data_IF_378319663823
#
_entry.id   IF_378319663823
#
_cell.length_a   1.000
_cell.length_b   1.000
_cell.length_c   1.000
_cell.angle_alpha   90.00
_cell.angle_beta   90.00
_cell.angle_gamma   90.00
#
_symmetry.space_group_name_H-M   'P 1'
#
loop_
_entity.id
_entity.type
_entity.pdbx_description
1 polymer ?
#
# COMPACT_ATOMS: atom_id res chain seq x y z
N UNK A 1 -11.69 -27.44 -75.03
CA UNK A 1 -11.25 -26.20 -75.27
C UNK A 1 -9.69 -26.15 -75.33
N UNK A 2 -9.17 -25.83 -76.26
CA UNK A 2 -7.48 -25.55 -76.36
C UNK A 2 -6.98 -24.37 -75.70
N UNK A 3 -6.95 -24.00 -74.35
CA UNK A 3 -6.14 -23.33 -73.60
C UNK A 3 -5.21 -22.33 -74.50
N UNK A 4 -5.61 -21.12 -74.78
CA UNK A 4 -4.04 -20.37 -75.54
C UNK A 4 -3.39 -20.10 -74.66
N UNK A 5 -2.23 -20.05 -75.23
CA UNK A 5 -1.06 -20.20 -74.59
C UNK A 5 -0.71 -19.11 -73.38
N UNK A 6 -1.66 -17.87 -73.54
CA UNK A 6 -1.50 -16.37 -72.54
C UNK A 6 -1.91 -17.65 -71.25
N UNK A 7 -3.33 -17.90 -71.21
CA UNK A 7 -4.07 -18.27 -69.99
C UNK A 7 -3.23 -19.58 -68.89
N UNK A 8 -2.56 -20.60 -69.97
CA UNK A 8 -1.48 -21.23 -69.29
C UNK A 8 -0.35 -20.69 -68.75
N UNK A 9 -0.20 -19.91 -69.04
CA UNK A 9 1.17 -19.19 -69.16
C UNK A 9 0.53 -18.11 -67.50
N UNK A 10 -0.49 -17.66 -67.34
CA UNK A 10 -1.08 -16.95 -66.35
C UNK A 10 -1.83 -17.76 -65.21
N UNK A 11 -2.20 -19.10 -65.77
CA UNK A 11 -2.31 -20.27 -64.77
C UNK A 11 -1.35 -20.37 -63.86
N UNK A 12 0.10 -20.56 -64.18
CA UNK A 12 0.93 -20.78 -64.17
C UNK A 12 1.36 -19.66 -62.73
N UNK A 13 1.48 -18.64 -63.55
CA UNK A 13 1.85 -17.56 -62.47
C UNK A 13 1.00 -17.20 -61.36
N UNK A 14 -0.25 -17.64 -61.72
CA UNK A 14 -1.09 -17.54 -60.53
C UNK A 14 -1.17 -18.91 -59.23
N UNK A 15 -0.48 -19.96 -59.99
CA UNK A 15 -0.47 -21.35 -59.03
C UNK A 15 0.80 -20.63 -58.42
N UNK A 16 1.67 -20.23 -58.51
CA UNK A 16 3.05 -20.21 -57.86
C UNK A 16 2.50 -18.53 -57.04
N UNK A 17 2.22 -17.65 -57.78
CA UNK A 17 2.20 -16.12 -56.75
C UNK A 17 1.19 -16.14 -55.60
N UNK A 18 0.43 -16.73 -55.97
CA UNK A 18 -1.04 -16.97 -54.66
C UNK A 18 -0.16 -17.40 -53.54
N UNK A 19 0.28 -19.19 -53.47
CA UNK A 19 0.90 -19.47 -52.36
C UNK A 19 1.75 -18.60 -51.70
N UNK A 20 2.94 -18.52 -52.43
CA UNK A 20 3.83 -17.32 -51.78
C UNK A 20 3.37 -16.54 -51.02
N UNK A 21 2.13 -15.13 -51.85
CA UNK A 21 2.02 -14.42 -51.03
C UNK A 21 1.09 -14.82 -49.48
N UNK A 22 0.62 -16.38 -49.71
CA UNK A 22 -0.19 -16.62 -49.00
C UNK A 22 0.99 -17.38 -47.69
N UNK A 23 1.74 -17.35 -48.03
CA UNK A 23 2.57 -18.33 -47.34
C UNK A 23 3.74 -16.96 -46.24
N UNK A 24 4.11 -16.02 -46.99
CA UNK A 24 4.70 -14.64 -46.89
C UNK A 24 3.59 -13.76 -45.60
N UNK A 25 2.52 -13.86 -46.30
CA UNK A 25 1.68 -13.21 -45.33
C UNK A 25 1.47 -13.85 -43.80
N UNK A 26 1.37 -15.19 -43.65
CA UNK A 26 1.14 -16.39 -42.58
C UNK A 26 2.29 -16.15 -41.57
N UNK A 27 3.35 -16.17 -42.33
CA UNK A 27 4.86 -15.54 -41.77
C UNK A 27 4.80 -14.53 -40.86
N UNK A 28 5.16 -13.38 -42.01
CA UNK A 28 4.61 -11.93 -41.63
C UNK A 28 4.08 -12.19 -40.20
N UNK A 29 2.43 -12.37 -40.29
CA UNK A 29 1.62 -12.29 -39.12
C UNK A 29 2.10 -12.98 -37.89
N UNK A 30 2.74 -14.40 -37.85
CA UNK A 30 3.00 -15.02 -37.08
C UNK A 30 4.34 -14.52 -36.35
N UNK A 31 5.27 -13.86 -37.28
CA UNK A 31 6.23 -13.24 -36.51
C UNK A 31 6.20 -12.03 -36.41
N UNK A 32 5.52 -11.53 -36.94
CA UNK A 32 4.53 -10.36 -35.82
C UNK A 32 4.28 -10.11 -34.60
N UNK A 33 3.36 -11.03 -34.43
CA UNK A 33 2.42 -11.41 -33.07
C UNK A 33 3.74 -12.10 -32.10
N UNK A 34 4.65 -12.82 -32.58
CA UNK A 34 5.95 -13.08 -31.67
C UNK A 34 6.74 -11.72 -31.22
N UNK A 35 6.99 -10.89 -31.85
CA UNK A 35 7.88 -9.98 -31.71
C UNK A 35 7.22 -8.81 -30.67
N UNK A 36 5.77 -8.63 -31.16
CA UNK A 36 4.86 -8.01 -29.85
C UNK A 36 4.97 -8.36 -28.99
N UNK A 37 4.33 -9.87 -28.58
CA UNK A 37 4.45 -10.58 -27.14
C UNK A 37 5.74 -10.38 -26.46
N UNK A 38 6.98 -10.71 -27.25
CA UNK A 38 8.07 -10.60 -26.56
C UNK A 38 8.52 -9.33 -26.26
N UNK A 39 8.26 -7.93 -26.42
CA UNK A 39 7.93 -6.84 -26.30
C UNK A 39 7.46 -6.35 -25.51
N UNK A 40 6.21 -6.99 -25.20
CA UNK A 40 4.80 -6.92 -23.92
C UNK A 40 5.44 -7.63 -22.82
N UNK A 41 6.31 -8.21 -23.11
CA UNK A 41 6.64 -9.57 -21.89
C UNK A 41 7.91 -9.03 -21.62
N UNK A 42 8.86 -8.36 -21.97
CA UNK A 42 10.33 -7.66 -21.71
C UNK A 42 9.56 -6.51 -20.93
N UNK A 43 9.03 -5.32 -21.63
CA UNK A 43 8.64 -4.73 -20.50
C UNK A 43 7.79 -4.83 -19.19
N UNK A 44 6.73 -5.43 -19.53
CA UNK A 44 6.09 -5.93 -18.17
C UNK A 44 6.86 -6.59 -16.85
N UNK A 45 7.75 -7.19 -17.41
CA UNK A 45 8.86 -7.98 -16.47
C UNK A 45 9.82 -6.51 -16.34
N UNK A 46 10.55 -5.96 -16.96
CA UNK A 46 10.81 -4.37 -16.36
C UNK A 46 10.38 -3.95 -15.39
N UNK A 47 9.52 -4.04 -16.00
CA UNK A 47 8.42 -2.54 -15.32
C UNK A 47 7.94 -3.02 -13.76
N UNK A 48 7.52 -4.75 -13.88
CA UNK A 48 7.61 -4.90 -13.11
C UNK A 48 8.77 -5.13 -11.68
N UNK A 49 9.62 -5.56 -12.01
CA UNK A 49 11.01 -5.44 -11.58
C UNK A 49 11.45 -4.20 -10.77
N UNK A 50 11.37 -2.93 -11.42
CA UNK A 50 11.34 -1.90 -11.10
C UNK A 50 10.07 -1.30 -10.29
N UNK A 51 9.14 -1.21 -10.23
CA UNK A 51 8.43 -1.49 -9.07
C UNK A 51 8.84 -2.05 -7.64
N UNK A 52 8.57 -3.30 -8.08
CA UNK A 52 9.40 -4.13 -6.81
C UNK A 52 10.52 -3.96 -5.99
N UNK A 53 11.02 -3.36 -6.83
CA UNK A 53 12.69 -2.55 -5.98
C UNK A 53 12.53 -1.28 -5.14
N UNK A 54 11.76 -0.41 -6.27
CA UNK A 54 11.52 0.85 -5.70
C UNK A 54 10.44 1.08 -4.37
N UNK A 55 9.04 0.11 -4.39
CA UNK A 55 8.35 -0.35 -3.09
C UNK A 55 9.24 -1.04 -1.90
N UNK A 56 10.04 -2.47 -2.34
CA UNK A 56 11.35 -2.52 -1.21
C UNK A 56 11.96 -1.70 -0.81
N UNK A 57 12.73 -0.18 -1.49
CA UNK A 57 13.18 1.05 -0.93
C UNK A 57 12.77 1.76 -0.20
N UNK A 58 10.97 1.73 -0.60
CA UNK A 58 10.62 2.82 0.20
C UNK A 58 10.27 2.15 1.87
N UNK A 59 9.59 0.94 1.80
CA UNK A 59 9.86 0.44 2.86
C UNK A 59 11.04 0.10 3.76
N UNK A 60 12.08 -0.54 2.97
CA UNK A 60 13.63 0.42 3.84
C UNK A 60 13.77 1.67 4.48
N UNK A 61 13.77 2.36 3.62
CA UNK A 61 13.65 4.10 4.01
C UNK A 61 13.10 4.68 5.29
N UNK A 62 11.70 3.93 4.81
CA UNK A 62 10.67 4.42 5.50
C UNK A 62 10.86 3.32 7.52
N UNK A 63 11.56 2.14 7.57
CA UNK A 63 12.07 1.66 8.33
C UNK A 63 13.44 2.50 9.27
N UNK A 64 14.58 2.90 8.28
CA UNK A 64 15.26 3.41 8.46
C UNK A 64 14.84 4.54 9.21
N UNK A 65 14.01 5.51 8.78
CA UNK A 65 13.69 6.81 9.07
C UNK A 65 13.03 6.87 10.78
N UNK A 66 11.74 6.17 10.59
CA UNK A 66 11.37 5.88 11.89
C UNK A 66 12.55 5.26 12.80
N UNK A 67 13.54 4.35 12.76
CA UNK A 67 14.77 4.47 13.39
C UNK A 67 15.19 5.08 13.99
N UNK A 68 15.71 6.57 12.74
CA UNK A 68 16.47 7.89 13.52
C UNK A 68 15.88 8.39 14.19
N UNK A 69 14.17 8.55 13.98
CA UNK A 69 12.99 9.51 15.10
C UNK A 69 13.30 8.80 16.30
N UNK A 70 13.14 7.69 16.43
CA UNK A 70 13.55 6.53 17.71
C UNK A 70 14.76 7.20 18.53
N UNK A 71 15.78 6.96 17.98
CA UNK A 71 16.66 7.28 18.41
C UNK A 71 17.17 9.00 18.73
N UNK A 72 16.03 9.56 18.82
CA UNK A 72 16.04 11.11 18.80
C UNK A 72 15.76 11.27 20.27
N UNK A 73 16.73 12.12 21.09
CA UNK A 73 16.55 12.71 22.22
C UNK A 73 15.74 13.49 22.42
N UNK A 74 14.93 14.65 21.08
CA UNK A 74 13.37 15.09 21.79
C UNK A 74 12.19 14.19 22.21
N UNK A 75 12.71 13.29 21.25
CA UNK A 75 11.13 11.94 21.12
C UNK A 75 11.33 11.37 22.19
N UNK A 76 12.70 10.82 22.95
CA UNK A 76 12.84 10.25 23.92
C UNK A 76 12.38 11.01 25.36
N UNK A 77 12.89 12.06 25.12
CA UNK A 77 12.17 13.72 25.93
C UNK A 77 10.54 13.45 26.09
N UNK A 78 10.36 13.65 24.76
CA UNK A 78 8.75 13.65 24.46
C UNK A 78 8.17 12.87 25.99
N UNK A 79 8.46 11.30 25.37
CA UNK A 79 7.78 10.19 25.43
C UNK A 79 7.86 9.67 27.42
N UNK A 80 8.93 10.66 27.88
CA UNK A 80 8.81 10.83 29.26
C UNK A 80 8.38 11.69 29.67
N UNK A 81 7.83 12.56 29.21
CA UNK A 81 7.06 14.12 29.72
C UNK A 81 5.51 13.81 29.49
N UNK A 82 5.31 13.26 28.17
CA UNK A 82 3.69 12.92 27.86
C UNK A 82 3.34 12.06 29.34
N UNK A 83 2.22 12.55 29.79
CA UNK A 83 1.57 12.15 31.01
C UNK A 83 0.14 11.50 30.56
N UNK A 84 0.14 9.90 31.23
CA UNK A 84 -1.57 9.22 30.72
C UNK A 84 -2.53 10.10 31.55
N UNK A 85 -3.74 10.36 30.79
CA UNK A 85 -4.69 11.15 31.00
C UNK A 85 -6.57 11.12 30.27
N UNK A 86 -6.41 9.78 30.42
CA UNK A 86 -7.59 9.05 29.57
C UNK A 86 -8.80 9.91 29.14
N UNK A 87 -9.49 9.88 29.68
CA UNK A 87 -11.00 10.50 29.60
C UNK A 87 -11.30 12.14 29.03
N UNK A 88 -9.88 12.88 29.81
CA UNK A 88 -9.58 13.85 30.20
C UNK A 88 -9.20 14.55 28.73
N UNK A 89 -8.02 13.83 28.23
CA UNK A 89 -7.02 13.88 27.02
C UNK A 89 -8.11 13.77 25.93
N UNK A 90 -8.96 12.51 26.12
CA UNK A 90 -9.72 11.92 24.37
C UNK A 90 -11.03 13.63 24.32
N UNK A 91 -11.79 14.05 25.55
CA UNK A 91 -12.43 14.93 26.06
C UNK A 91 -12.25 16.63 24.97
N UNK A 92 -10.82 16.51 25.48
CA UNK A 92 -9.94 17.67 24.97
C UNK A 92 -9.11 17.87 23.66
N UNK A 93 -8.83 16.79 23.39
CA UNK A 93 -7.77 16.58 22.12
C UNK A 93 -8.60 16.29 20.21
N UNK A 94 -9.98 15.09 21.54
CA UNK A 94 -10.84 14.18 20.15
C UNK A 94 -12.37 15.16 19.53
N UNK A 95 -12.84 14.92 21.09
CA UNK A 95 -14.41 15.44 21.24
C UNK A 95 -14.55 16.65 20.84
N UNK A 96 -13.77 17.55 21.27
CA UNK A 96 -13.51 19.04 21.18
C UNK A 96 -12.67 19.61 20.79
N UNK A 97 -12.58 19.01 19.88
CA UNK A 97 -11.10 19.43 19.17
C UNK A 97 -11.82 20.51 17.72
N UNK A 98 -11.24 21.52 17.56
CA UNK A 98 -11.78 22.99 16.76
C UNK A 98 -11.87 22.83 15.01
N UNK A 99 -10.94 21.59 14.88
CA UNK A 99 -10.69 20.80 13.77
C UNK A 99 -11.35 19.86 13.15
N UNK A 100 -11.98 19.90 11.57
CA UNK A 100 -12.49 18.51 10.91
C UNK A 100 -11.74 17.37 11.41
N UNK A 101 -12.71 16.42 11.94
CA UNK A 101 -12.21 14.65 11.40
C UNK A 101 -11.00 14.74 10.70
N UNK A 102 -9.65 14.19 10.82
CA UNK A 102 -8.70 13.73 9.90
C UNK A 102 -8.32 15.15 9.67
N UNK A 103 -8.15 16.36 10.35
CA UNK A 103 -7.45 17.42 10.81
C UNK A 103 -6.89 18.12 12.54
N UNK A 104 -6.82 17.03 12.95
CA UNK A 104 -6.94 17.42 14.62
C UNK A 104 -5.04 17.78 15.01
N UNK A 105 -4.46 17.18 13.80
CA UNK A 105 -3.11 17.56 14.02
C UNK A 105 -2.97 18.81 13.79
N UNK A 106 -3.95 19.92 13.93
CA UNK A 106 -4.00 21.14 13.17
C UNK A 106 -4.06 21.95 14.78
N UNK A 107 -4.54 21.26 15.89
CA UNK A 107 -4.83 21.91 16.85
C UNK A 107 -3.41 21.98 17.92
N UNK A 108 -3.05 23.31 18.31
CA UNK A 108 -1.92 23.60 19.06
C UNK A 108 -2.02 23.45 20.76
N UNK A 109 -3.44 22.87 20.81
CA UNK A 109 -3.37 22.32 22.36
C UNK A 109 -4.52 23.66 23.19
N UNK A 110 -4.92 23.26 23.97
CA UNK A 110 -6.23 23.98 24.68
C UNK A 110 -5.65 25.03 25.52
N UNK A 111 -6.24 25.90 26.47
CA UNK A 111 -5.97 26.93 27.64
C UNK A 111 -6.39 26.15 28.60
N UNK A 112 -6.23 24.68 29.14
CA UNK A 112 -6.99 24.38 29.98
C UNK A 112 -6.02 24.00 31.39
N UNK A 113 -4.92 24.74 30.94
CA UNK A 113 -3.85 24.43 32.17
C UNK A 113 -3.23 23.25 32.85
N UNK A 114 -3.49 22.15 31.81
CA UNK A 114 -2.98 20.77 32.19
C UNK A 114 -1.45 20.89 32.07
N UNK A 115 -1.13 20.10 32.60
CA UNK A 115 0.81 19.68 32.15
C UNK A 115 0.76 19.12 30.69
N UNK A 116 -0.48 17.85 30.45
CA UNK A 116 -0.08 17.68 29.28
C UNK A 116 -0.11 18.21 28.08
N UNK A 117 -0.73 19.70 28.33
CA UNK A 117 -1.14 20.59 27.15
C UNK A 117 -0.01 21.69 27.33
N UNK A 118 0.74 21.79 28.39
CA UNK A 118 2.02 22.44 28.20
C UNK A 118 3.42 21.74 27.60
N UNK A 119 3.17 20.57 27.54
CA UNK A 119 4.37 19.40 26.86
C UNK A 119 3.61 19.29 25.54
N UNK A 120 2.88 18.90 25.35
CA UNK A 120 1.82 19.53 23.72
C UNK A 120 2.22 19.93 23.08
N UNK A 121 2.31 21.94 23.98
CA UNK A 121 2.83 23.20 22.97
C UNK A 121 4.05 22.47 22.81
N UNK A 122 4.92 22.46 23.71
CA UNK A 122 6.38 22.15 23.34
C UNK A 122 6.86 21.42 22.41
N UNK A 123 5.88 19.87 21.99
CA UNK A 123 6.70 19.23 21.42
C UNK A 123 5.73 18.62 20.06
N UNK A 124 4.92 18.76 20.28
CA UNK A 124 3.90 18.96 19.06
C UNK A 124 4.29 19.50 17.31
N UNK A 125 4.41 20.60 17.69
CA UNK A 125 4.69 21.39 16.06
C UNK A 125 6.01 20.72 16.03
N UNK A 126 7.26 20.26 16.68
CA UNK A 126 8.23 19.10 16.39
C UNK A 126 7.98 17.46 15.82
N UNK A 127 6.96 16.68 16.54
CA UNK A 127 6.95 15.36 16.19
C UNK A 127 5.19 15.47 14.98
N UNK A 128 4.85 16.77 15.32
CA UNK A 128 3.82 16.86 13.19
C UNK A 128 5.13 17.24 12.17
N UNK A 129 6.16 17.57 12.62
CA UNK A 129 6.87 18.41 11.25
C UNK A 129 8.20 16.43 10.74
N UNK A 130 8.42 15.75 12.24
CA UNK A 130 8.53 14.80 11.67
C UNK A 130 7.73 13.81 10.87
N UNK A 131 5.80 13.84 11.30
CA UNK A 131 5.04 13.00 10.43
C UNK A 131 5.06 13.48 8.88
N UNK A 132 5.43 14.97 8.51
CA UNK A 132 5.57 15.56 7.19
C UNK A 132 6.22 15.04 6.77
N UNK A 133 7.40 15.18 7.27
CA UNK A 133 9.47 15.00 6.99
C UNK A 133 9.43 13.77 6.03
N UNK A 134 8.63 12.78 6.91
CA UNK A 134 8.88 11.18 6.66
C UNK A 134 7.74 10.82 5.68
N UNK A 135 6.79 11.49 5.64
CA UNK A 135 5.40 11.38 4.44
C UNK A 135 4.78 10.03 5.48
N UNK A 136 4.70 9.79 6.90
CA UNK A 136 3.83 8.88 7.49
C UNK A 136 2.47 9.20 7.42
N UNK A 137 1.66 8.66 7.67
CA UNK A 137 -0.34 9.05 8.13
C UNK A 137 -0.38 9.89 9.65
N UNK A 138 -0.10 9.26 10.21
CA UNK A 138 0.18 9.13 11.87
C UNK A 138 1.65 8.76 12.54
N UNK A 139 1.80 9.63 13.56
CA UNK A 139 2.99 9.53 14.64
C UNK A 139 2.13 8.64 15.91
N UNK A 140 3.02 8.08 16.96
CA UNK A 140 2.47 8.06 18.01
C UNK A 140 3.41 7.31 19.01
N UNK A 141 2.73 7.54 20.27
CA UNK A 141 4.00 7.83 21.18
C UNK A 141 3.32 6.86 22.30
N UNK A 142 4.01 5.72 22.56
CA UNK A 142 3.45 4.37 23.50
C UNK A 142 4.61 4.11 24.60
N UNK A 143 4.25 4.26 25.71
CA UNK A 143 4.54 4.20 27.00
C UNK A 143 4.96 2.49 27.30
N UNK A 144 5.92 2.08 27.50
CA UNK A 144 6.21 0.63 27.87
C UNK A 144 5.64 0.43 29.04
N UNK A 145 5.90 1.12 30.20
CA UNK A 145 4.84 0.53 31.45
C UNK A 145 3.26 0.88 31.42
N UNK A 146 2.97 1.32 31.05
CA UNK A 146 1.39 1.93 31.19
C UNK A 146 0.70 1.04 29.76
N UNK A 147 1.44 0.76 28.80
CA UNK A 147 1.67 0.25 27.29
C UNK A 147 0.59 0.84 26.45
N UNK A 148 0.21 1.98 26.49
CA UNK A 148 -0.48 2.56 26.87
C UNK A 148 0.11 4.25 25.65
N UNK A 149 -1.09 4.62 24.47
CA UNK A 149 -0.69 5.80 23.35
C UNK A 149 -0.90 6.98 24.16
N UNK A 150 0.56 7.30 24.78
CA UNK A 150 0.28 8.73 25.64
C UNK A 150 0.65 10.05 24.14
N UNK A 151 0.98 9.88 23.00
CA UNK A 151 0.85 10.82 22.32
C UNK A 151 0.26 10.21 20.70
N UNK A 152 -0.22 10.85 19.73
CA UNK A 152 -0.52 10.41 18.83
C UNK A 152 -0.70 12.12 17.88
N UNK A 153 0.04 12.32 16.93
CA UNK A 153 -0.35 13.53 15.63
C UNK A 153 -1.51 13.92 15.10
N UNK A 154 -2.18 12.27 14.92
CA UNK A 154 -3.68 13.14 14.24
C UNK A 154 -4.79 12.59 15.52
N UNK A 155 -4.39 12.40 16.57
CA UNK A 155 -5.49 12.45 17.84
C UNK A 155 -7.13 11.85 17.13
N UNK A 156 -7.19 10.49 16.75
CA UNK A 156 -8.02 9.82 15.97
C UNK A 156 -8.39 9.08 17.17
N UNK A 157 -9.35 8.45 16.94
CA UNK A 157 -10.19 7.62 18.33
C UNK A 157 -9.32 6.64 19.23
N UNK A 158 -8.27 6.12 18.84
CA UNK A 158 -7.11 5.28 19.78
C UNK A 158 -6.50 6.20 20.38
N UNK A 159 -6.44 7.76 20.29
CA UNK A 159 -5.42 8.31 21.08
C UNK A 159 -5.51 8.29 22.52
N UNK A 160 -4.56 8.05 23.47
CA UNK A 160 -4.99 7.79 25.02
C UNK A 160 -5.83 6.52 25.08
N UNK A 161 -5.40 5.81 24.30
CA UNK A 161 -5.83 3.98 24.58
C UNK A 161 -5.10 3.17 24.90
N UNK A 162 -4.82 2.20 25.64
CA UNK A 162 -4.66 1.22 26.20
C UNK A 162 -4.18 0.23 25.10
N UNK A 163 -2.96 -0.50 24.64
CA UNK A 163 -3.17 -1.81 24.38
C UNK A 163 -3.52 -2.61 24.07
N UNK A 164 -4.37 -2.90 25.59
CA UNK A 164 -4.48 -4.39 26.54
C UNK A 164 -6.32 -3.65 26.23
N UNK A 165 -6.78 -2.55 25.46
CA UNK A 165 -8.45 -1.83 25.72
C UNK A 165 -9.03 -3.05 24.72
N UNK A 166 -10.09 -2.94 24.93
CA UNK A 166 -11.09 -3.55 24.20
C UNK A 166 -11.19 -2.80 22.39
N UNK A 167 -10.70 -1.40 22.58
CA UNK A 167 -10.58 -0.95 21.19
C UNK A 167 -9.42 -1.22 20.34
N UNK A 168 -7.84 -1.77 20.83
CA UNK A 168 -7.10 -2.30 20.62
C UNK A 168 -6.10 -3.58 20.64
N UNK A 169 -7.08 -4.50 21.47
CA UNK A 169 -6.91 -5.72 21.42
C UNK A 169 -7.03 -6.85 20.21
N UNK A 170 -7.50 -6.51 19.37
CA UNK A 170 -7.72 -7.33 18.21
C UNK A 170 -6.99 -6.60 16.98
N UNK A 171 -6.22 -5.64 16.69
CA UNK A 171 -5.44 -5.22 16.46
C UNK A 171 -3.51 -5.15 15.65
N UNK A 172 -3.83 -4.82 14.50
CA UNK A 172 -2.04 -4.80 13.83
C UNK A 172 -1.47 -3.55 14.74
N UNK A 173 -2.65 -3.08 15.36
CA UNK A 173 -1.54 -1.68 16.12
C UNK A 173 -0.98 -2.60 17.08
N UNK A 174 -1.61 -2.78 18.07
CA UNK A 174 -1.15 -3.48 19.45
C UNK A 174 -0.08 -4.72 19.09
N UNK A 175 -0.19 -5.44 18.26
CA UNK A 175 0.66 -6.24 17.80
C UNK A 175 1.95 -5.61 17.61
N UNK A 176 2.19 -4.78 16.21
CA UNK A 176 3.55 -4.22 16.30
C UNK A 176 3.80 -3.27 17.34
N UNK A 177 3.15 -2.68 18.11
CA UNK A 177 3.62 -2.08 19.19
C UNK A 177 4.18 -3.29 20.24
N UNK A 178 3.65 -4.36 20.69
CA UNK A 178 3.78 -5.58 21.52
C UNK A 178 5.32 -5.91 20.97
N UNK A 179 5.42 -6.32 19.72
CA UNK A 179 7.16 -6.36 19.33
C UNK A 179 7.94 -5.80 19.26
N UNK A 180 8.07 -4.33 19.50
CA UNK A 180 8.75 -3.11 19.72
C UNK A 180 9.02 -3.03 21.43
N UNK A 181 8.45 -2.75 21.86
CA UNK A 181 8.13 -3.00 23.29
C UNK A 181 9.33 -4.38 23.67
N UNK A 182 9.15 -5.46 22.89
CA UNK A 182 9.99 -6.33 23.06
C UNK A 182 11.65 -6.43 22.39
N UNK A 183 11.77 -5.26 21.95
CA UNK A 183 12.99 -4.97 21.51
C UNK A 183 12.87 -4.82 19.50
N UNK A 184 12.14 -5.21 19.19
CA UNK A 184 11.72 -5.32 17.42
C UNK A 184 11.53 -4.42 17.09
N UNK A 185 12.59 -3.77 15.88
CA UNK A 185 12.01 -2.99 15.20
C UNK A 185 11.22 -3.78 14.10
N UNK A 186 10.01 -3.34 13.45
CA UNK A 186 9.16 -4.47 13.02
C UNK A 186 7.79 -3.99 12.06
N UNK A 187 7.59 -4.25 11.23
CA UNK A 187 6.60 -4.14 10.12
C UNK A 187 5.24 -4.93 10.58
N UNK A 188 3.90 -4.78 10.30
CA UNK A 188 2.65 -5.29 10.55
C UNK A 188 1.94 -5.19 9.40
N UNK A 189 1.75 -6.16 8.85
CA UNK A 189 0.53 -5.81 7.26
C UNK A 189 -1.20 -4.74 7.61
N UNK A 190 -1.55 -4.59 6.40
CA UNK A 190 -2.58 -4.13 6.72
C UNK A 190 -3.31 -4.93 7.20
N UNK A 191 -4.54 -4.08 8.04
CA UNK A 191 -5.92 -4.52 8.75
C UNK A 191 -6.74 -3.45 8.43
N UNK A 192 -7.85 -3.42 8.36
CA UNK A 192 -9.23 -2.74 8.43
C UNK A 192 -9.24 -2.12 10.09
N UNK A 193 -8.63 -0.79 10.40
CA UNK A 193 -8.83 -0.57 11.92
C UNK A 193 -10.09 0.78 11.66
N UNK A 194 -10.81 0.30 12.83
CA UNK A 194 -11.78 1.00 13.68
C UNK A 194 -11.50 2.33 13.42
N UNK A 195 -10.61 2.71 14.71
CA UNK A 195 -10.30 4.21 15.06
C UNK A 195 -10.00 4.83 14.07
N UNK A 196 -9.38 4.23 13.02
CA UNK A 196 -9.49 5.08 11.52
C UNK A 196 -10.23 4.56 10.70
N UNK A 197 -11.59 5.23 11.26
CA UNK A 197 -12.65 4.96 10.57
C UNK A 197 -12.76 3.43 9.53
N UNK A 198 -12.65 2.79 10.07
CA UNK A 198 -12.11 1.35 8.94
C UNK A 198 -11.26 1.24 8.18
N UNK A 199 -10.45 1.96 7.92
CA UNK A 199 -9.67 2.03 6.60
C UNK A 199 -8.56 1.06 6.64
N UNK A 200 -8.03 0.63 5.53
CA UNK A 200 -7.14 -0.64 5.85
C UNK A 200 -5.85 0.69 6.49
N UNK A 201 -4.91 -0.03 7.38
CA UNK A 201 -3.87 0.58 7.67
C UNK A 201 -3.14 -0.57 8.27
N UNK A 202 -1.53 -0.26 7.38
CA UNK A 202 -0.26 -1.14 8.21
C UNK A 202 0.62 -0.14 9.14
N UNK A 203 1.33 -0.54 10.04
CA UNK A 203 2.66 0.25 10.75
C UNK A 203 3.89 -0.32 10.79
N UNK A 204 4.26 0.41 10.46
CA UNK A 204 6.11 0.05 11.23
C UNK A 204 6.22 0.65 12.72
N UNK A 205 6.75 0.11 13.86
CA UNK A 205 7.11 0.57 14.89
C UNK A 205 9.21 -0.02 15.44
N UNK A 206 9.57 1.00 16.14
CA UNK A 206 10.99 1.30 16.69
C UNK A 206 10.82 1.06 17.95
N UNK A 207 11.93 0.15 18.85
CA UNK A 207 11.99 0.68 20.08
C UNK A 207 12.53 2.11 20.84
N UNK A 208 12.25 2.29 21.64
CA UNK A 208 12.78 4.07 21.57
C UNK A 208 13.70 3.27 23.57
N UNK A 209 15.27 3.85 23.55
CA UNK A 209 15.88 3.31 24.92
C UNK A 209 15.61 4.53 25.40
N UNK A 210 15.91 3.94 26.55
CA UNK A 210 16.41 5.57 27.39
C UNK A 210 18.31 5.62 27.31
N UNK A 211 18.27 6.52 26.88
CA UNK A 211 19.95 7.19 26.25
C UNK A 211 20.70 7.37 27.94
N UNK A 212 20.27 7.95 28.68
CA UNK A 212 20.76 8.05 30.09
C UNK A 212 20.96 6.77 31.29
N UNK A 213 20.05 5.35 30.63
CA UNK A 213 20.25 4.61 31.86
C UNK A 213 21.74 3.39 31.13
N UNK A 214 22.59 3.02 31.98
CA UNK A 214 22.98 1.60 31.33
C UNK A 214 22.74 0.53 30.79
N UNK A 215 22.66 0.53 29.51
CA UNK A 215 22.24 -1.07 28.67
C UNK A 215 20.86 -0.48 27.64
N UNK A 216 20.30 -1.36 27.39
CA UNK A 216 19.51 -1.01 26.09
C UNK A 216 18.38 -1.53 26.82
N UNK A 217 17.95 -0.60 27.91
CA UNK A 217 16.64 -0.69 28.21
C UNK A 217 15.56 0.39 27.15
N UNK A 218 14.72 -0.59 27.30
CA UNK A 218 13.46 0.01 26.37
C UNK A 218 11.99 0.89 27.17
N UNK A 219 12.14 2.03 26.97
CA UNK A 219 10.88 2.48 27.88
C UNK A 219 9.87 2.77 27.04
N UNK A 220 9.91 2.60 25.71
CA UNK A 220 8.48 2.82 24.74
C UNK A 220 8.92 2.27 23.34
N UNK A 221 7.94 3.11 22.61
CA UNK A 221 8.21 2.62 21.04
C UNK A 221 7.40 3.70 20.75
N UNK A 222 7.93 4.10 19.54
CA UNK A 222 6.96 4.97 18.27
C UNK A 222 6.49 4.04 17.06
N UNK A 223 5.23 4.32 17.29
CA UNK A 223 4.49 3.46 15.33
C UNK A 223 4.34 4.53 15.06
N UNK A 224 4.59 4.11 13.36
CA UNK A 224 4.15 5.26 12.45
C UNK A 224 3.38 4.02 11.69
N UNK A 225 2.09 4.99 11.28
CA UNK A 225 1.39 4.75 10.48
C UNK A 225 2.00 4.57 8.82
N UNK A 226 1.81 3.53 8.09
CA UNK A 226 1.98 3.74 6.42
C UNK A 226 1.08 5.01 5.51
N UNK A 227 1.45 5.58 4.95
CA UNK A 227 0.59 6.23 3.84
C UNK A 227 0.29 5.60 2.65
N UNK A 228 -0.68 5.17 2.54
CA UNK A 228 -0.80 4.42 1.89
C UNK A 228 -0.90 5.03 -0.03
N UNK A 229 -1.32 6.03 0.71
CA UNK A 229 -1.26 7.07 -0.84
C UNK A 229 0.81 7.07 -1.63
N UNK A 230 1.65 6.81 -0.91
CA UNK A 230 2.89 6.59 -0.87
C UNK A 230 3.19 5.31 -1.89
N UNK A 231 2.26 4.33 -1.80
CA UNK A 231 2.68 2.86 -2.18
C UNK A 231 1.64 2.82 -3.53
N UNK A 232 0.75 3.55 -3.25
CA UNK A 232 -0.15 3.86 -4.71
C UNK A 232 0.14 4.99 -5.75
N UNK A 233 1.20 6.35 -5.22
CA UNK A 233 1.80 6.83 -5.82
C UNK A 233 3.06 6.24 -6.37
N UNK A 234 3.60 4.94 -6.17
CA UNK A 234 4.84 4.55 -6.85
C UNK A 234 4.66 3.99 -7.83
N UNK A 235 3.57 2.73 -7.42
CA UNK A 235 2.98 1.78 -8.28
C UNK A 235 2.01 2.07 -9.61
N UNK A 236 1.26 3.72 -9.64
CA UNK A 236 0.66 4.06 -10.33
C UNK A 236 1.64 4.97 -11.34
N UNK A 237 2.91 5.43 -10.56
CA UNK A 237 4.20 6.29 -11.72
C UNK A 237 3.15 7.51 -11.58
N UNK A 238 2.75 8.13 -10.06
CA UNK A 238 2.06 9.06 -9.92
C UNK A 238 0.94 9.37 -11.07
N UNK A 239 -0.36 8.38 -10.90
CA UNK A 239 -1.55 8.28 -11.92
C UNK A 239 -0.79 8.26 -13.47
N UNK A 240 0.37 7.90 -14.15
CA UNK A 240 0.88 8.30 -14.87
C UNK A 240 1.10 6.48 -16.06
N UNK A 241 0.24 5.67 -15.70
CA UNK A 241 0.11 4.42 -16.11
C UNK A 241 1.02 4.27 -17.71
N UNK A 242 -0.14 5.19 -18.26
CA UNK A 242 0.08 5.21 -19.98
C UNK A 242 1.79 5.83 -20.49
N UNK A 243 2.21 6.73 -19.40
CA UNK A 243 3.79 6.88 -19.65
C UNK A 243 4.60 5.90 -19.78
N UNK A 244 4.35 5.33 -18.26
CA UNK A 244 5.20 4.66 -17.99
C UNK A 244 5.01 3.17 -18.50
N UNK A 245 4.22 2.89 -19.58
CA UNK A 245 4.22 2.23 -20.80
C UNK A 245 2.85 0.93 -20.48
N UNK A 246 2.47 1.18 -19.39
CA UNK A 246 0.96 0.53 -19.09
C UNK A 246 -0.03 0.79 -20.37
N UNK A 247 0.16 1.49 -21.07
CA UNK A 247 -1.07 2.12 -22.28
C UNK A 247 -2.05 2.30 -21.42
N UNK A 248 -3.39 2.17 -21.97
CA UNK A 248 -4.82 2.40 -21.83
C UNK A 248 -5.45 1.38 -20.99
N UNK A 249 -4.91 0.50 -20.84
CA UNK A 249 -5.68 -0.79 -19.72
C UNK A 249 -4.64 -1.35 -18.79
N UNK A 250 -3.47 -1.04 -18.93
CA UNK A 250 -2.53 -2.01 -17.69
C UNK A 250 -2.26 -1.24 -16.78
N UNK A 251 -2.64 -2.19 -15.43
CA UNK A 251 -2.54 -1.54 -14.06
C UNK A 251 -1.10 -2.52 -12.94
N UNK A 252 -0.71 -1.70 -12.45
CA UNK A 252 0.23 -2.10 -11.23
C UNK A 252 -0.30 -2.26 -10.06
N UNK A 253 -0.14 -3.24 -9.05
CA UNK A 253 -1.30 -3.70 -8.04
C UNK A 253 -0.48 -4.29 -6.93
N UNK A 254 -0.24 -4.66 -5.44
CA UNK A 254 0.44 -5.27 -4.80
C UNK A 254 -0.58 -6.13 -3.83
N UNK A 255 -0.49 -7.56 -4.03
CA UNK A 255 -1.30 -8.11 -2.91
C UNK A 255 -0.51 -8.99 -1.67
N UNK A 256 -1.20 -8.92 -0.83
CA UNK A 256 -0.51 -10.13 0.43
C UNK A 256 -0.90 -11.36 -0.04
N UNK A 257 -0.10 -12.16 1.00
CA UNK A 257 -0.09 -13.54 1.17
C UNK A 257 -1.47 -14.38 0.58
N UNK A 258 -2.62 -13.49 0.95
CA UNK A 258 -3.90 -13.48 1.51
C UNK A 258 -4.56 -13.62 0.19
N UNK A 259 -3.47 -13.05 -0.74
CA UNK A 259 -4.28 -12.96 -2.18
C UNK A 259 -4.91 -11.31 -2.33
N UNK A 260 -5.16 -10.61 -1.04
CA UNK A 260 -6.14 -8.79 -1.34
C UNK A 260 -5.35 -8.16 -1.70
N UNK A 261 -5.50 -7.24 -2.63
CA UNK A 261 -5.13 -6.24 -2.51
C UNK A 261 -4.65 -4.99 -1.29
N UNK A 262 -2.90 -4.34 -1.68
CA UNK A 262 -2.52 -3.97 -0.75
C UNK A 262 -2.04 -2.26 -0.82
N UNK A 263 -2.76 -1.92 -2.46
CA UNK A 263 -3.06 -0.97 -2.93
C UNK A 263 -3.92 -1.13 -3.89
N UNK A 264 -4.41 0.85 -4.18
CA UNK A 264 -5.73 0.54 -5.35
C UNK A 264 -5.48 0.63 -6.49
N UNK A 265 -6.18 0.37 -7.11
CA UNK A 265 -6.13 -0.46 -8.27
C UNK A 265 -6.62 0.77 -9.51
N UNK A 266 -5.77 0.96 -10.94
CA UNK A 266 -6.22 1.86 -11.93
C UNK A 266 -7.16 2.03 -11.91
N UNK A 267 -7.98 0.91 -12.13
CA UNK A 267 -9.86 0.73 -12.11
C UNK A 267 -11.00 1.67 -10.97
N UNK A 268 -10.67 1.16 -9.56
CA UNK A 268 -11.20 2.37 -8.77
C UNK A 268 -10.80 3.56 -9.24
N UNK A 269 -9.56 4.38 -9.38
CA UNK A 269 -9.50 5.60 -9.29
C UNK A 269 -9.76 6.48 -11.02
N UNK A 270 -10.01 5.34 -12.33
CA UNK A 270 -10.36 5.84 -13.47
C UNK A 270 -11.76 5.94 -13.86
N UNK A 271 -12.30 4.78 -13.47
CA UNK A 271 -13.56 4.40 -14.16
C UNK A 271 -14.09 3.76 -12.96
N UNK A 272 -14.58 3.71 -11.79
CA UNK A 272 -14.64 3.54 -10.36
C UNK A 272 -16.31 2.51 -10.37
N UNK A 273 -17.03 3.35 -11.37
CA UNK A 273 -18.81 2.58 -12.18
C UNK A 273 -18.18 1.39 -12.59
N UNK A 274 -17.49 1.29 -13.75
CA UNK A 274 -17.26 0.22 -14.35
C UNK A 274 -16.28 -0.88 -13.23
N UNK A 275 -15.48 -0.72 -12.86
CA UNK A 275 -14.99 -1.56 -11.56
C UNK A 275 -15.76 -2.02 -10.84
N UNK A 276 -16.84 -1.59 -9.96
CA UNK A 276 -17.67 -1.46 -9.43
C UNK A 276 -18.50 -2.96 -9.92
N UNK A 277 -19.38 -2.45 -11.23
CA UNK A 277 -20.36 -3.46 -11.78
C UNK A 277 -19.26 -4.76 -12.23
N UNK A 278 -18.02 -4.96 -12.64
CA UNK A 278 -17.10 -6.01 -12.93
C UNK A 278 -17.17 -6.47 -11.53
N UNK A 279 -16.97 -6.47 -10.41
CA UNK A 279 -16.58 -6.68 -9.19
C UNK A 279 -17.56 -7.58 -8.59
N UNK A 280 -19.17 -7.27 -8.95
CA UNK A 280 -20.33 -7.70 -9.26
C UNK A 280 -20.59 -9.17 -9.78
N UNK A 281 -20.41 -8.85 -11.23
CA UNK A 281 -20.70 -10.11 -12.26
C UNK A 281 -18.95 -11.11 -11.88
N UNK A 282 -18.12 -10.78 -10.40
CA UNK A 282 -17.19 -11.95 -10.23
C UNK A 282 -17.57 -12.22 -8.87
N UNK A 283 -18.94 -11.74 -8.35
CA UNK A 283 -19.57 -12.35 -6.94
C UNK A 283 -18.62 -11.76 -5.59
N UNK A 284 -18.07 -10.34 -6.37
CA UNK A 284 -17.72 -10.10 -5.10
C UNK A 284 -19.16 -9.56 -4.01
N UNK A 285 -19.12 -9.61 -2.57
CA UNK A 285 -20.12 -9.54 -2.06
C UNK A 285 -20.60 -7.72 -1.89
N UNK A 286 -22.02 -7.34 -2.05
CA UNK A 286 -22.41 -6.12 -2.58
C UNK A 286 -21.67 -5.36 -0.82
N UNK A 287 -21.88 -5.42 0.27
CA UNK A 287 -21.49 -4.64 1.54
C UNK A 287 -20.00 -4.36 1.61
N UNK A 288 -19.41 -5.61 0.83
CA UNK A 288 -17.80 -4.92 0.00
C UNK A 288 -17.54 -3.96 -0.88
N UNK A 289 -18.33 -4.34 -1.74
CA UNK A 289 -18.63 -2.80 -2.30
C UNK A 289 -19.10 -1.37 -2.02
N UNK A 290 -20.18 -1.56 -1.27
CA UNK A 290 -20.38 -0.62 -0.65
C UNK A 290 -19.33 -0.10 0.75
N UNK A 291 -18.63 -0.38 1.14
CA UNK A 291 -17.08 -0.57 1.75
C UNK A 291 -16.16 0.34 0.84
N UNK A 292 -16.00 -0.36 -0.20
CA UNK A 292 -14.90 0.01 -1.04
C UNK A 292 -15.46 1.95 -1.52
N UNK A 293 -16.59 1.56 -1.81
CA UNK A 293 -17.43 2.88 -2.82
C UNK A 293 -17.13 4.50 -1.55
N UNK A 294 -17.37 3.70 -0.14
CA UNK A 294 -17.69 5.09 1.04
C UNK A 294 -16.11 5.06 1.39
N UNK A 295 -15.37 4.63 1.25
CA UNK A 295 -13.95 4.35 1.95
C UNK A 295 -13.03 4.97 0.67
N UNK A 296 -13.40 4.84 -0.72
CA UNK A 296 -12.54 5.40 -1.96
C UNK A 296 -11.53 3.95 -2.27
N UNK A 297 -11.31 3.19 -1.72
CA UNK A 297 -10.01 2.21 -1.48
C UNK A 297 -10.51 0.63 -1.64
N UNK A 298 -10.02 -0.09 -2.83
CA UNK A 298 -9.53 -1.67 -3.15
C UNK A 298 -8.92 -2.31 -2.45
N UNK A 299 -8.39 -1.32 -1.31
CA UNK A 299 -7.08 -2.26 0.06
C UNK A 299 -7.82 -3.38 0.85
N UNK A 300 -7.38 -4.58 0.75
CA UNK A 300 -8.12 -5.43 1.66
C UNK A 300 -9.70 -6.09 1.16
N UNK A 301 -9.73 -5.38 0.06
CA UNK A 301 -11.55 -5.43 -0.10
C UNK A 301 -11.92 -6.74 -0.58
N UNK A 302 -11.25 -7.25 -1.68
CA UNK A 302 -11.36 -8.83 -2.07
C UNK A 302 -10.17 -9.45 -2.18
N UNK A 303 -10.44 -11.34 -2.35
CA UNK A 303 -9.83 -11.88 -2.69
C UNK A 303 -9.25 -12.61 -3.79
N UNK A 304 -8.03 -12.06 -4.65
CA UNK A 304 -8.17 -11.93 -5.92
C UNK A 304 -7.51 -13.13 -6.58
N UNK A 305 -8.91 -14.33 -7.06
CA UNK A 305 -8.57 -15.22 -7.64
C UNK A 305 -7.89 -15.67 -9.19
N UNK A 306 -6.75 -15.09 -9.18
CA UNK A 306 -6.34 -15.16 -10.69
C UNK A 306 -5.11 -16.25 -10.35
N UNK A 307 -4.42 -17.05 -11.78
CA UNK A 307 -3.70 -17.85 -11.72
C UNK A 307 -2.13 -17.30 -11.57
N UNK A 308 -2.04 -15.27 -11.83
CA UNK A 308 -1.11 -14.85 -11.23
C UNK A 308 -1.00 -14.40 -10.05
N UNK A 309 -2.09 -14.24 -9.55
CA UNK A 309 -2.32 -13.86 -8.29
C UNK A 309 -1.79 -14.77 -6.97
N UNK A 310 -1.92 -16.14 -7.41
CA UNK A 310 -1.96 -17.00 -6.93
C UNK A 310 -0.27 -17.93 -6.73
N UNK A 311 0.34 -17.77 -8.09
CA UNK A 311 2.09 -17.33 -8.60
C UNK A 311 2.32 -16.72 -7.96
N UNK A 312 2.00 -15.73 -7.08
CA UNK A 312 2.75 -14.50 -7.02
C UNK A 312 2.71 -14.12 -5.45
N UNK A 313 1.44 -14.90 -4.74
CA UNK A 313 1.37 -15.12 -3.58
C UNK A 313 2.55 -16.43 -2.84
N UNK A 314 2.76 -17.29 -3.82
CA UNK A 314 3.42 -18.38 -3.37
C UNK A 314 4.86 -18.41 -3.38
N UNK A 315 4.62 -17.05 -3.55
CA UNK A 315 6.53 -16.64 -4.09
C UNK A 315 7.12 -16.76 -5.57
N UNK A 316 6.31 -17.24 -6.07
CA UNK A 316 6.76 -17.12 -7.52
C UNK A 316 7.30 -15.73 -8.20
N UNK A 317 8.02 -15.79 -9.44
CA UNK A 317 8.14 -14.87 -10.28
C UNK A 317 8.21 -15.29 -12.02
N UNK A 318 7.54 -14.50 -12.74
CA UNK A 318 6.92 -15.42 -14.02
C UNK A 318 6.24 -13.97 -14.92
N UNK A 319 6.01 -14.73 -16.30
CA UNK A 319 4.92 -14.06 -16.97
C UNK A 319 4.19 -14.88 -17.73
N UNK A 320 3.16 -14.35 -17.87
CA UNK A 320 1.72 -15.28 -18.32
C UNK A 320 1.04 -14.34 -19.00
N UNK A 321 0.63 -15.26 -20.29
CA UNK A 321 -0.91 -14.75 -20.60
C UNK A 321 -1.90 -15.41 -19.70
N UNK A 322 -3.17 -14.63 -19.25
CA UNK A 322 -3.67 -15.14 -18.30
C UNK A 322 -5.15 -14.27 -18.34
N UNK A 323 -5.77 -14.93 -17.23
CA UNK A 323 -7.22 -14.12 -16.92
C UNK A 323 -7.27 -13.08 -15.87
N UNK A 324 -7.53 -11.66 -16.12
CA UNK A 324 -7.09 -10.84 -15.10
C UNK A 324 -8.27 -11.21 -14.11
N UNK A 325 -8.35 -10.34 -13.01
CA UNK A 325 -9.54 -10.53 -12.23
C UNK A 325 -10.69 -9.31 -12.98
N UNK A 326 -11.13 -8.75 -13.60
CA UNK A 326 -11.81 -8.45 -14.80
C UNK A 326 -12.27 -9.07 -15.65
N UNK A 327 -11.95 -10.97 -15.64
CA UNK A 327 -12.31 -11.55 -16.85
C UNK A 327 -11.96 -11.38 -18.20
N UNK A 328 -11.17 -10.51 -18.21
CA UNK A 328 -10.52 -10.87 -19.28
C UNK A 328 -9.12 -11.11 -19.66
N UNK A 329 -8.71 -11.79 -20.65
CA UNK A 329 -6.93 -12.17 -21.09
C UNK A 329 -6.37 -10.36 -21.21
N UNK A 330 -5.28 -11.20 -20.05
CA UNK A 330 -4.35 -10.28 -19.81
C UNK A 330 -2.65 -10.86 -20.23
N UNK A 331 -2.06 -9.69 -20.18
CA UNK A 331 -0.54 -10.41 -19.70
C UNK A 331 -0.21 -10.00 -18.08
N UNK A 332 0.14 -10.89 -17.87
CA UNK A 332 0.79 -10.48 -16.11
C UNK A 332 2.38 -11.08 -16.01
N UNK A 333 3.01 -9.73 -15.69
CA UNK A 333 4.49 -10.23 -14.73
C UNK A 333 4.13 -9.96 -13.47
N UNK A 334 4.74 -10.81 -12.76
CA UNK A 334 4.39 -11.22 -11.25
C UNK A 334 5.71 -11.88 -10.73
N UNK A 335 5.87 -10.83 -9.68
CA UNK A 335 7.41 -11.22 -8.56
C UNK A 335 6.98 -11.06 -7.16
N UNK A 336 7.07 -12.17 -6.24
CA UNK A 336 7.41 -11.57 -4.88
C UNK A 336 8.29 -10.35 -4.57
N UNK A 337 7.44 -9.60 -3.46
CA UNK A 337 8.46 -8.51 -2.70
C UNK A 337 8.94 -8.79 -1.47
N UNK A 338 10.08 -8.34 -1.42
CA UNK A 338 11.28 -8.71 -0.16
C UNK A 338 11.23 -7.67 0.64
N UNK A 339 10.52 -7.77 1.56
CA UNK A 339 9.92 -6.61 2.73
C UNK A 339 10.12 -6.90 4.22
N UNK A 340 11.33 -6.84 5.07
CA UNK A 340 11.71 -7.30 6.22
C UNK A 340 10.62 -7.05 6.96
N UNK A 341 10.07 -8.48 7.66
CA UNK A 341 8.37 -8.73 8.35
C UNK A 341 7.57 -8.92 7.68
N UNK A 342 7.25 -8.82 6.55
CA UNK A 342 6.18 -9.57 5.87
C UNK A 342 6.20 -10.36 4.81
#
# INVERSE_FOLDING_TARGET
MRLTIQTKLLAILLAIGVPTLVVMGVLGYANGQRTIRDLVRENLVALNATKARHLESYFNDLRRNVGIVASDRTVESALKKFSPSARRLQELYVERNPYSLGEHELFQGGNDGSDYTAVHKDYHPYLRNLQVQYAVNNLMLIDGATRRIVYAVKKNADFQAGLDSPLLQDTNLRETANRALKGETNLVDFQRFAPAFNLPVAYVAVPIHDTEASGEKIIGCIVAQIRIEEIDRILSGERNWAQEGLGQTGDTYVIGADRRLRSDTRGLRENPERFYKNLVTQGVPQDEIDYMRLRRTSVLAFELKTPAATAAAAGQKGFSETLGFTGNQIFAAYAPLKIEGL
#
